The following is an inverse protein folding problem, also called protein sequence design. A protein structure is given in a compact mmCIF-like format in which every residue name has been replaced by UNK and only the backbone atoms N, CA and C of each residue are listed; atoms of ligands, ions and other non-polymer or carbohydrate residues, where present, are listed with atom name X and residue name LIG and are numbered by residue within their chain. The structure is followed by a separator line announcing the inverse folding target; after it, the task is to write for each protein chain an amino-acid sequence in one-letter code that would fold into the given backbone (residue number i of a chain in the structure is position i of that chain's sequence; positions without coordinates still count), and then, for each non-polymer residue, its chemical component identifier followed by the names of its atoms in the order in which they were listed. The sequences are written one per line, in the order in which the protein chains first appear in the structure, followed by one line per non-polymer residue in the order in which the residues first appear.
data_IF_964072478301
#
_entry.id   IF_964072478301
#
_cell.length_a   1.000
_cell.length_b   1.000
_cell.length_c   1.000
_cell.angle_alpha   90.00
_cell.angle_beta   90.00
_cell.angle_gamma   90.00
#
_symmetry.space_group_name_H-M   'P 1'
#
loop_
_entity.id
_entity.type
_entity.pdbx_description
1 polymer ?
#
# COMPACT_ATOMS: atom_id res chain seq x y z
N UNK A 1 -19.03 25.21 -0.26
CA UNK A 1 -17.68 23.73 -0.81
C UNK A 1 -16.56 24.53 -1.03
N UNK A 2 -15.62 23.77 -0.13
CA UNK A 2 -13.84 24.53 -0.68
C UNK A 2 -13.17 23.67 -2.18
N UNK A 3 -13.00 24.20 -2.96
CA UNK A 3 -12.32 24.22 -4.16
C UNK A 3 -11.87 22.82 -4.35
N UNK A 4 -11.35 22.61 -3.09
CA UNK A 4 -10.41 21.58 -2.67
C UNK A 4 -11.05 20.19 -2.73
N UNK A 5 -12.21 20.18 -2.29
CA UNK A 5 -13.34 19.00 -2.02
C UNK A 5 -13.61 18.41 -3.41
N UNK A 6 -13.10 17.15 -3.87
CA UNK A 6 -13.04 16.22 -4.85
C UNK A 6 -13.64 15.11 -4.35
N UNK A 7 -14.89 14.39 -4.87
CA UNK A 7 -15.19 13.40 -4.03
C UNK A 7 -13.61 11.63 -4.42
N UNK A 8 -12.77 12.31 -5.11
CA UNK A 8 -11.74 11.73 -5.87
C UNK A 8 -10.81 11.88 -4.19
N UNK A 9 -10.71 12.97 -3.74
CA UNK A 9 -9.58 13.45 -3.24
C UNK A 9 -10.30 12.55 -1.69
N UNK A 10 -11.34 12.49 -1.48
CA UNK A 10 -11.91 12.24 -0.46
C UNK A 10 -12.15 11.04 -0.37
N UNK A 11 -12.16 9.82 -1.23
CA UNK A 11 -12.19 8.50 -1.18
C UNK A 11 -10.96 7.76 -1.21
N UNK A 12 -9.73 8.37 -1.64
CA UNK A 12 -8.52 8.60 -1.50
C UNK A 12 -7.55 8.58 -0.25
N UNK A 13 -8.39 10.01 0.25
CA UNK A 13 -7.98 10.35 2.00
C UNK A 13 -8.33 8.96 2.59
N UNK A 14 -9.59 9.02 2.45
CA UNK A 14 -10.46 7.64 3.08
C UNK A 14 -9.67 6.27 2.85
N UNK A 15 -9.36 6.12 1.64
CA UNK A 15 -8.17 4.48 2.04
C UNK A 15 -7.04 5.10 2.59
N UNK A 16 -6.36 6.15 2.46
CA UNK A 16 -4.63 6.42 2.70
C UNK A 16 -5.43 6.07 4.53
N UNK A 17 -5.69 6.97 5.18
CA UNK A 17 -6.83 6.68 6.47
C UNK A 17 -7.00 5.01 7.28
N UNK A 18 -7.64 4.40 6.54
CA UNK A 18 -7.79 2.59 6.43
C UNK A 18 -6.46 1.99 6.21
N UNK A 19 -5.45 2.29 5.25
CA UNK A 19 -4.07 1.86 5.32
C UNK A 19 -2.93 2.00 6.52
N UNK A 20 -3.53 3.22 7.08
CA UNK A 20 -2.92 3.71 7.82
C UNK A 20 -3.19 3.00 9.46
N UNK A 21 -4.59 2.72 9.51
CA UNK A 21 -4.79 2.00 10.65
C UNK A 21 -4.23 0.59 10.79
N UNK A 22 -5.06 -0.14 9.45
CA UNK A 22 -4.60 -1.22 9.23
C UNK A 22 -2.79 -2.01 9.23
N UNK A 23 -1.98 -1.00 8.81
CA UNK A 23 -0.56 -1.00 9.26
C UNK A 23 -0.06 -0.65 10.61
N UNK A 24 -0.63 0.09 11.16
CA UNK A 24 -0.59 0.15 12.67
C UNK A 24 -0.98 -1.08 13.31
N UNK A 25 -1.71 -1.61 12.92
CA UNK A 25 -2.23 -2.86 13.88
C UNK A 25 -1.53 -3.75 13.64
N UNK A 26 -0.83 -4.53 12.55
CA UNK A 26 -0.23 -5.16 12.24
C UNK A 26 1.25 -4.78 12.57
N UNK A 27 1.61 -3.61 12.86
CA UNK A 27 3.23 -3.07 13.45
C UNK A 27 2.70 -4.04 14.78
N UNK A 28 1.72 -3.39 15.50
CA UNK A 28 1.73 -3.72 16.87
C UNK A 28 1.04 -5.18 16.89
N UNK A 29 0.84 -6.02 16.07
CA UNK A 29 0.99 -7.47 16.33
C UNK A 29 2.08 -7.72 16.24
N UNK A 30 3.03 -7.42 15.22
CA UNK A 30 4.45 -8.05 15.18
C UNK A 30 5.06 -7.48 16.52
N UNK A 31 4.84 -6.50 17.30
CA UNK A 31 5.37 -6.58 18.69
C UNK A 31 5.48 -7.51 19.64
N UNK A 32 3.99 -7.68 19.50
CA UNK A 32 3.39 -8.68 20.41
C UNK A 32 3.97 -9.94 20.02
N UNK A 33 4.35 -10.19 19.00
CA UNK A 33 4.76 -11.51 18.54
C UNK A 33 6.62 -12.10 19.11
N UNK A 34 7.18 -11.15 19.95
CA UNK A 34 8.09 -11.28 20.73
C UNK A 34 7.86 -10.63 21.94
N UNK A 35 6.95 -9.88 22.62
CA UNK A 35 6.73 -9.30 23.71
C UNK A 35 5.46 -10.51 24.86
N UNK A 36 4.35 -10.71 23.63
CA UNK A 36 3.17 -11.12 24.37
C UNK A 36 2.95 -12.08 23.17
N UNK A 37 3.10 -12.82 22.89
CA UNK A 37 1.92 -14.41 22.46
C UNK A 37 0.75 -14.12 22.33
N UNK A 38 0.01 -14.05 23.51
CA UNK A 38 -1.52 -14.55 23.99
C UNK A 38 -2.03 -13.17 23.13
N UNK A 39 -1.10 -11.68 23.72
CA UNK A 39 -2.32 -10.66 23.14
C UNK A 39 -1.98 -10.85 21.74
N UNK A 40 -0.44 -11.43 20.95
CA UNK A 40 -0.44 -11.50 19.39
C UNK A 40 -1.86 -12.28 18.65
N UNK A 41 -2.07 -13.19 19.12
CA UNK A 41 -3.14 -14.62 18.42
C UNK A 41 -4.75 -13.86 19.10
N UNK A 42 -4.67 -12.76 20.39
CA UNK A 42 -6.21 -12.12 19.95
C UNK A 42 -6.24 -11.00 19.60
N UNK A 43 -5.56 -10.14 18.92
CA UNK A 43 -5.45 -9.00 18.13
C UNK A 43 -5.67 -9.84 16.83
N UNK A 44 -4.84 -10.86 16.57
CA UNK A 44 -4.95 -11.48 15.13
C UNK A 44 -6.76 -11.53 15.17
N UNK A 45 -6.76 -11.99 16.60
CA UNK A 45 -8.55 -13.25 15.76
C UNK A 45 -9.43 -11.77 15.67
N UNK A 46 -9.35 -10.50 16.41
CA UNK A 46 -9.99 -9.61 16.37
C UNK A 46 -9.89 -8.58 15.12
N UNK A 47 -8.84 -8.60 14.42
CA UNK A 47 -8.19 -8.35 13.07
C UNK A 47 -8.84 -9.09 12.13
N UNK A 48 -8.91 -10.36 12.29
CA UNK A 48 -9.71 -10.90 11.14
C UNK A 48 -11.23 -10.64 11.30
N UNK A 49 -11.72 -11.34 12.70
CA UNK A 49 -13.23 -10.52 12.57
C UNK A 49 -13.78 -9.06 12.35
N UNK A 50 -12.71 -8.17 12.23
CA UNK A 50 -13.25 -6.83 11.90
C UNK A 50 -12.51 -6.49 10.84
N UNK A 51 -12.24 -6.66 9.42
CA UNK A 51 -11.50 -6.59 8.69
C UNK A 51 -11.92 -4.65 8.76
N UNK A 52 -10.73 -3.94 7.61
CA UNK A 52 -10.93 -2.65 7.50
C UNK A 52 -11.47 -2.71 6.48
N UNK A 53 -12.44 -2.65 5.52
CA UNK A 53 -13.13 -2.70 4.63
C UNK A 53 -12.31 -1.92 3.33
N UNK A 54 -12.48 -2.30 1.87
CA UNK A 54 -11.80 -1.22 0.89
C UNK A 54 -12.49 -0.33 0.56
N UNK A 55 -14.04 -0.41 0.40
CA UNK A 55 -14.78 0.70 0.01
C UNK A 55 -15.92 0.64 1.00
N UNK A 56 -16.81 1.96 0.82
CA UNK A 56 -17.58 1.67 1.97
C UNK A 56 -17.96 3.07 2.48
N UNK A 57 -18.59 3.12 3.62
CA UNK A 57 -18.53 4.71 4.44
C UNK A 57 -17.40 5.18 4.75
N UNK A 58 -17.39 6.40 4.89
CA UNK A 58 -15.81 6.84 5.75
C UNK A 58 -15.23 6.35 7.05
N UNK A 59 -16.32 6.18 7.88
CA UNK A 59 -16.15 5.72 9.10
C UNK A 59 -15.64 4.21 9.04
N UNK A 60 -16.04 3.37 7.85
CA UNK A 60 -15.84 1.73 7.69
C UNK A 60 -14.18 1.92 6.78
N UNK A 61 -14.19 2.41 5.99
CA UNK A 61 -12.86 2.37 4.99
C UNK A 61 -11.49 3.23 5.92
N UNK A 62 -12.47 4.38 6.67
CA UNK A 62 -10.81 4.93 7.43
C UNK A 62 -10.42 3.85 8.70
N UNK A 63 -11.16 3.22 9.02
CA UNK A 63 -10.89 2.29 10.31
C UNK A 63 -11.11 2.93 11.56
N UNK A 64 -12.12 3.96 11.59
CA UNK A 64 -12.91 4.76 12.56
C UNK A 64 -13.56 3.71 13.62
N UNK A 65 -14.53 2.54 12.56
CA UNK A 65 -15.10 1.75 13.17
C UNK A 65 -14.55 0.38 13.97
N UNK A 66 -13.58 0.62 13.80
CA UNK A 66 -12.34 -0.63 13.70
C UNK A 66 -12.25 -0.27 15.73
N UNK A 67 -11.49 0.92 15.33
CA UNK A 67 -10.96 1.60 16.32
C UNK A 67 -12.38 2.02 17.63
N UNK A 68 -13.49 2.50 17.43
CA UNK A 68 -14.32 2.95 17.61
C UNK A 68 -15.05 1.73 18.86
N UNK A 69 -14.99 0.14 17.99
CA UNK A 69 -15.30 -1.30 18.22
C UNK A 69 -14.18 -1.33 19.42
N UNK A 70 -13.14 -1.65 19.35
CA UNK A 70 -11.62 -1.80 20.15
C UNK A 70 -12.10 -0.76 21.37
N UNK A 71 -12.38 0.47 21.48
CA UNK A 71 -12.69 1.98 22.18
C UNK A 71 -13.81 1.21 22.94
N UNK A 72 -14.89 0.69 22.72
CA UNK A 72 -15.95 0.18 23.21
C UNK A 72 -15.91 -1.03 23.96
N UNK A 73 -15.04 -1.86 23.53
CA UNK A 73 -15.29 -3.27 24.42
C UNK A 73 -14.86 -3.04 26.18
N UNK A 74 -15.33 -4.14 26.88
CA UNK A 74 -15.24 -4.19 28.34
C UNK A 74 -13.36 -4.86 28.15
N UNK A 75 -13.10 -5.11 29.26
CA UNK A 75 -11.67 -5.97 29.55
C UNK A 75 -12.11 -7.61 29.18
N UNK A 76 -11.19 -8.13 28.27
CA UNK A 76 -11.81 -9.45 28.00
C UNK A 76 -10.63 -10.08 28.72
N UNK A 77 -10.46 -11.52 28.91
CA UNK A 77 -9.82 -12.32 28.99
C UNK A 77 -9.69 -13.14 27.80
N UNK A 78 -8.32 -13.57 27.51
CA UNK A 78 -7.75 -14.77 26.33
C UNK A 78 -7.15 -15.34 27.07
N UNK A 79 -6.69 -16.71 26.61
CA UNK A 79 -6.01 -17.79 27.39
C UNK A 79 -4.85 -17.73 25.77
N UNK A 80 -4.17 -18.79 25.90
CA UNK A 80 -2.73 -18.68 24.69
C UNK A 80 -3.11 -20.43 24.33
N UNK A 81 -3.58 -20.68 22.89
CA UNK A 81 -4.17 -21.86 22.68
C UNK A 81 -3.24 -22.41 21.51
N UNK A 82 -2.14 -22.95 21.64
CA UNK A 82 -1.25 -23.55 21.04
C UNK A 82 -2.30 -24.12 20.14
N UNK A 83 -1.67 -24.48 18.72
CA UNK A 83 -2.59 -24.47 17.37
C UNK A 83 -2.13 -26.56 17.86
N UNK A 84 -3.01 -27.20 17.96
CA UNK A 84 -2.84 -28.50 17.98
C UNK A 84 -2.25 -29.16 19.38
N UNK A 85 -1.94 -28.65 20.21
CA UNK A 85 -1.73 -29.04 21.85
C UNK A 85 -3.43 -29.33 22.37
N UNK A 86 -3.55 -30.53 23.04
CA UNK A 86 -4.69 -30.65 23.84
C UNK A 86 -5.07 -29.69 24.85
N UNK A 87 -5.82 -28.95 25.12
CA UNK A 87 -6.66 -28.08 26.03
C UNK A 87 -6.37 -28.42 27.32
N UNK A 88 -6.43 -29.73 27.75
CA UNK A 88 -5.92 -30.50 28.58
C UNK A 88 -4.30 -30.57 29.24
N UNK A 89 -3.53 -30.34 28.40
CA UNK A 89 -1.83 -29.98 28.27
C UNK A 89 -1.55 -28.19 28.35
N UNK A 90 -2.62 -27.18 28.34
CA UNK A 90 -2.15 -26.17 28.42
C UNK A 90 -2.16 -25.61 29.82
N UNK A 91 -0.89 -25.29 30.03
CA UNK A 91 -0.64 -24.25 31.36
C UNK A 91 -0.56 -22.99 31.51
N UNK A 92 -1.30 -22.67 30.25
CA UNK A 92 -1.17 -20.75 30.16
C UNK A 92 -1.99 -20.48 31.00
N UNK A 93 -1.75 -19.79 31.74
CA UNK A 93 -2.84 -18.79 32.78
C UNK A 93 -3.71 -17.71 31.86
N UNK A 94 -5.29 -17.57 31.78
CA UNK A 94 -5.69 -16.39 31.33
C UNK A 94 -5.06 -15.26 31.75
N UNK A 95 -4.69 -14.27 30.44
CA UNK A 95 -4.07 -12.73 30.65
C UNK A 95 -5.55 -12.15 30.21
N UNK A 96 -5.57 -10.94 30.96
CA UNK A 96 -6.62 -10.02 30.75
C UNK A 96 -5.86 -8.38 29.76
N UNK A 97 -6.93 -8.95 29.03
CA UNK A 97 -6.78 -7.79 27.80
C UNK A 97 -7.47 -6.33 27.65
N UNK A 98 -6.82 -5.47 27.90
CA UNK A 98 -7.35 -4.42 27.84
C UNK A 98 -7.68 -3.78 25.95
N UNK A 99 -8.68 -3.71 25.16
CA UNK A 99 -8.76 -3.22 24.17
C UNK A 99 -8.79 -1.79 23.74
N UNK A 100 -8.89 -1.15 25.09
CA UNK A 100 -8.87 0.54 24.97
C UNK A 100 -7.57 0.69 24.88
N UNK A 101 -6.81 0.22 25.38
CA UNK A 101 -4.79 0.31 25.72
C UNK A 101 -4.49 0.00 24.23
N UNK A 102 -5.44 -1.07 23.45
CA UNK A 102 -4.41 -1.43 22.63
C UNK A 102 -5.18 -0.88 21.34
N UNK A 103 -6.13 0.24 21.76
CA UNK A 103 -6.68 1.21 20.62
C UNK A 103 -5.81 2.39 20.46
N UNK A 104 -5.54 3.28 21.66
CA UNK A 104 -4.50 3.70 21.91
C UNK A 104 -3.12 3.63 21.24
N UNK A 105 -2.48 2.32 21.40
CA UNK A 105 -1.52 2.07 21.03
C UNK A 105 -1.47 2.22 19.53
N UNK A 106 -2.53 1.52 19.03
CA UNK A 106 -2.69 1.79 17.24
C UNK A 106 -2.96 2.82 16.92
N UNK A 107 -3.70 4.19 17.73
CA UNK A 107 -3.69 5.58 17.27
C UNK A 107 -2.08 5.98 17.43
N UNK A 108 -1.33 6.27 18.30
CA UNK A 108 0.34 6.43 18.37
C UNK A 108 0.69 5.83 16.98
N UNK A 109 0.93 4.47 17.10
CA UNK A 109 1.51 4.22 15.99
C UNK A 109 0.83 4.85 14.45
N UNK A 110 -0.53 4.44 14.63
CA UNK A 110 -0.76 5.05 13.23
C UNK A 110 -0.52 6.77 12.68
N UNK A 111 -0.40 7.28 13.82
CA UNK A 111 0.16 8.87 14.03
C UNK A 111 1.90 8.78 13.50
N UNK A 112 2.54 8.30 13.80
CA UNK A 112 3.72 8.12 13.55
C UNK A 112 4.13 7.89 12.22
N UNK A 113 3.29 6.36 11.67
CA UNK A 113 3.27 6.26 10.03
C UNK A 113 3.62 6.87 9.14
N UNK A 114 1.91 8.37 9.85
CA UNK A 114 1.36 8.95 9.19
C UNK A 114 2.46 10.03 8.83
N UNK A 115 3.64 10.57 9.84
CA UNK A 115 4.57 11.57 9.73
C UNK A 115 5.61 10.89 8.87
N UNK A 116 6.30 9.44 8.95
CA UNK A 116 6.70 9.28 8.22
C UNK A 116 6.56 8.92 6.69
N UNK A 117 5.06 8.47 6.32
CA UNK A 117 5.16 8.64 5.37
C UNK A 117 4.68 9.73 4.49
N UNK A 118 4.26 11.38 5.12
CA UNK A 118 4.52 12.47 4.42
C UNK A 118 5.83 12.80 3.85
N UNK A 119 6.98 12.33 4.85
CA UNK A 119 8.26 12.58 4.70
C UNK A 119 8.59 12.06 3.25
N UNK A 120 8.32 10.45 3.22
CA UNK A 120 8.62 9.31 2.08
C UNK A 120 7.90 10.41 0.85
N UNK A 121 6.70 10.65 0.84
CA UNK A 121 5.94 11.52 -0.17
C UNK A 121 6.53 12.47 -1.29
N UNK A 122 7.21 13.28 -0.61
CA UNK A 122 8.05 14.37 -0.81
C UNK A 122 9.14 13.94 -2.12
N UNK A 123 9.55 12.96 -1.54
CA UNK A 123 10.63 11.95 -2.62
C UNK A 123 9.93 11.47 -3.88
N UNK A 124 8.89 11.37 -4.10
CA UNK A 124 7.83 10.80 -5.39
C UNK A 124 8.80 11.58 -6.20
N UNK A 125 8.66 13.04 -6.46
CA UNK A 125 9.41 13.53 -7.80
C UNK A 125 10.74 13.08 -8.30
N UNK A 126 11.55 13.01 -6.98
CA UNK A 126 12.97 12.83 -7.62
C UNK A 126 13.09 11.77 -7.65
N UNK A 127 12.31 10.41 -7.50
CA UNK A 127 12.04 8.71 -7.50
C UNK A 127 11.27 9.01 -9.32
N UNK A 128 10.62 9.51 -9.81
CA UNK A 128 9.95 9.78 -11.14
C UNK A 128 11.08 9.75 -11.71
N UNK A 129 11.90 11.31 -11.21
CA UNK A 129 13.07 11.52 -12.28
C UNK A 129 13.91 10.57 -12.40
N UNK A 130 14.18 10.05 -11.43
CA UNK A 130 15.64 8.70 -11.73
C UNK A 130 14.77 7.69 -12.55
N UNK A 131 13.48 7.25 -12.59
CA UNK A 131 12.92 5.97 -13.13
C UNK A 131 13.41 6.54 -14.87
N UNK A 132 12.69 7.74 -15.24
CA UNK A 132 12.66 8.26 -16.33
C UNK A 132 14.30 8.16 -17.07
N UNK A 133 15.06 8.70 -16.12
CA UNK A 133 16.21 8.85 -16.87
C UNK A 133 17.17 7.47 -16.82
N UNK A 134 16.46 6.11 -15.77
CA UNK A 134 16.83 4.93 -15.85
C UNK A 134 16.62 4.37 -17.40
N UNK A 135 15.22 4.95 -17.82
CA UNK A 135 14.31 4.19 -18.82
C UNK A 135 15.06 4.76 -19.98
N UNK A 136 15.45 6.32 -20.08
CA UNK A 136 16.02 7.11 -21.63
C UNK A 136 17.25 6.26 -21.50
N UNK A 137 18.17 5.85 -20.54
CA UNK A 137 19.23 5.39 -20.45
C UNK A 137 19.63 3.82 -21.12
N UNK A 138 18.64 2.88 -20.55
CA UNK A 138 18.28 2.03 -21.06
C UNK A 138 17.80 2.09 -22.50
N UNK A 139 17.15 2.55 -22.96
CA UNK A 139 16.65 2.59 -24.72
C UNK A 139 18.12 3.19 -25.71
N UNK A 140 19.21 3.81 -24.78
CA UNK A 140 20.12 4.69 -25.51
C UNK A 140 21.19 3.17 -25.83
N UNK A 141 20.66 2.05 -24.73
CA UNK A 141 21.64 0.81 -24.63
C UNK A 141 22.27 0.46 -26.55
N UNK A 142 23.29 0.56 -26.99
CA UNK A 142 23.44 -0.33 -28.26
C UNK A 142 23.04 -1.46 -28.85
N UNK A 143 22.35 -2.20 -27.92
CA UNK A 143 21.87 -2.97 -28.31
C UNK A 143 20.51 -3.28 -29.11
N UNK A 144 19.76 -2.08 -28.88
CA UNK A 144 18.56 -1.91 -29.57
C UNK A 144 18.69 -1.29 -30.97
N UNK A 145 20.06 -0.60 -31.23
CA UNK A 145 20.22 0.17 -32.63
C UNK A 145 20.56 -1.48 -33.33
N UNK A 146 19.55 -1.58 -34.40
CA UNK A 146 19.46 -2.15 -35.64
C UNK A 146 20.70 -1.64 -35.99
N UNK A 147 21.61 -2.33 -36.30
CA UNK A 147 22.75 -1.99 -36.97
C UNK A 147 22.29 -2.49 -38.71
N UNK A 148 22.18 -1.54 -39.25
CA UNK A 148 21.40 -1.80 -40.49
C UNK A 148 22.96 -1.88 -40.92
N UNK A 149 22.98 -3.39 -41.81
CA UNK A 149 24.03 -3.49 -42.35
C UNK A 149 24.22 -2.70 -43.98
N UNK A 150 25.34 -1.88 -44.22
CA UNK A 150 25.52 -0.99 -45.43
C UNK A 150 25.19 -1.62 -46.53
N UNK A 151 25.53 -3.40 -46.44
CA UNK A 151 25.02 -3.75 -47.64
C UNK A 151 23.72 -3.95 -47.74
N UNK A 152 23.08 -3.92 -47.11
CA UNK A 152 21.59 -3.91 -47.26
C UNK A 152 21.13 -2.43 -47.53
N UNK A 153 21.77 -1.84 -48.03
CA UNK A 153 21.28 -0.37 -48.15
C UNK A 153 21.29 -0.48 -49.79
N UNK A 154 21.47 -1.35 -51.19
CA UNK A 154 21.49 -1.15 -52.03
C UNK A 154 20.23 -2.29 -52.74
N UNK A 155 19.04 -2.43 -53.12
CA UNK A 155 17.99 -2.26 -54.02
C UNK A 155 16.36 -2.07 -53.11
N UNK A 156 16.11 -1.01 -52.87
CA UNK A 156 14.29 -1.22 -52.21
C UNK A 156 14.05 0.29 -52.28
N UNK A 157 13.27 0.91 -53.15
CA UNK A 157 12.80 2.11 -53.42
C UNK A 157 11.40 1.60 -52.18
N UNK A 158 11.40 2.44 -51.47
CA UNK A 158 10.52 2.48 -49.98
C UNK A 158 9.52 3.00 -50.82
N UNK A 159 8.51 2.40 -50.72
CA UNK A 159 6.82 2.91 -51.13
C UNK A 159 6.58 3.95 -50.46
N UNK A 160 6.67 4.39 -49.71
CA UNK A 160 6.22 5.67 -48.65
C UNK A 160 6.52 7.40 -48.30
N UNK A 161 7.17 7.54 -49.35
CA UNK A 161 8.29 8.86 -49.61
C UNK A 161 7.61 9.27 -50.97
N UNK A 162 6.21 9.17 -51.47
CA UNK A 162 5.99 10.22 -52.66
C UNK A 162 4.56 11.41 -51.47
N UNK A 163 5.68 12.46 -51.55
CA UNK A 163 5.34 13.76 -50.84
C UNK A 163 4.20 14.34 -52.14
N UNK A 164 2.72 14.25 -51.90
CA UNK A 164 2.08 14.76 -53.31
C UNK A 164 2.46 16.29 -53.74
N UNK A 165 3.32 16.91 -53.81
CA UNK A 165 3.66 18.19 -54.35
C UNK A 165 4.69 18.47 -55.40
N UNK A 166 5.41 17.24 -55.64
CA UNK A 166 6.43 17.15 -56.88
C UNK A 166 6.12 16.45 -57.90
N UNK A 167 5.17 16.24 -58.39
CA UNK A 167 5.15 16.29 -60.28
C UNK A 167 5.34 17.31 -60.75
N UNK A 168 6.81 17.39 -61.82
CA UNK A 168 6.73 18.26 -62.60
C UNK A 168 5.75 18.07 -63.59
N UNK A 169 5.90 19.56 -64.27
CA UNK A 169 5.28 20.06 -65.17
C UNK A 169 6.62 20.60 -66.02
N UNK A 170 7.15 20.07 -66.64
CA UNK A 170 8.29 20.79 -67.75
C UNK A 170 7.41 20.68 -69.02
N UNK A 171 7.47 21.31 -70.24
CA UNK A 171 7.04 21.48 -71.21
C UNK A 171 5.38 22.07 -71.85
#
# INVERSE_FOLDING_TARGET
MNPNDTPLRDGNRDRLMGLLTERAAKTLLFYFTELNPTLMQWLEYYMQQNPIPREGSWDDVSGENFLRKLLSMPVAQTQWDFYGRDKMFSKSSPLGVDPRNIAQRIMEIRSQIAKEWIEELKQVSEENAILMRETVTTSFVLANLAVVDPSQAHDGTHPELVHPDFAKDDE
#
